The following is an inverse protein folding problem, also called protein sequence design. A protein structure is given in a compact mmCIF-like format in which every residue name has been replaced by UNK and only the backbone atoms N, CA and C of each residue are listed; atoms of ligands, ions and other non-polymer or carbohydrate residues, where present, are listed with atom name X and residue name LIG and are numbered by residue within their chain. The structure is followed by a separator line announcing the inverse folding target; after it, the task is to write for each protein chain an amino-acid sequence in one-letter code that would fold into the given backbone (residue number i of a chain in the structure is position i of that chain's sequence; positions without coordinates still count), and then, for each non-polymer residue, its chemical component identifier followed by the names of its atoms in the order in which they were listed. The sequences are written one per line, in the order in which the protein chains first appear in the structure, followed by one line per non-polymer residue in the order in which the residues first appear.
data_IF_823639371638
#
_entry.id   IF_823639371638
#
_cell.length_a   1.000
_cell.length_b   1.000
_cell.length_c   1.000
_cell.angle_alpha   90.00
_cell.angle_beta   90.00
_cell.angle_gamma   90.00
#
_symmetry.space_group_name_H-M   'P 1'
#
loop_
_entity.id
_entity.type
_entity.pdbx_description
1 polymer ?
#
# COMPACT_ATOMS: atom_id res chain seq x y z
N UNK A 1 -2.02 0.38 -23.18
CA UNK A 1 -2.13 1.19 -23.94
C UNK A 1 -1.45 2.36 -22.95
N UNK A 2 -2.40 2.88 -21.63
CA UNK A 2 -1.84 3.72 -20.66
C UNK A 2 -0.54 3.56 -19.85
N UNK A 3 -0.27 2.29 -19.80
CA UNK A 3 1.53 1.98 -19.63
C UNK A 3 2.55 2.64 -20.29
N UNK A 4 2.52 2.50 -22.14
CA UNK A 4 3.17 3.54 -23.03
C UNK A 4 3.26 4.69 -22.40
N UNK A 5 1.71 5.21 -22.35
CA UNK A 5 1.80 6.87 -22.50
C UNK A 5 2.13 7.36 -20.72
N UNK A 6 1.91 6.84 -19.49
CA UNK A 6 2.64 7.24 -18.96
C UNK A 6 3.72 7.58 -18.54
N UNK A 7 4.79 6.86 -19.28
CA UNK A 7 6.43 7.03 -19.48
C UNK A 7 6.26 8.53 -20.53
N UNK A 8 5.90 8.52 -21.56
CA UNK A 8 5.81 9.50 -22.78
C UNK A 8 4.96 10.70 -22.57
N UNK A 9 3.81 11.48 -22.12
CA UNK A 9 3.16 12.17 -21.75
C UNK A 9 2.26 11.73 -20.39
N UNK A 10 2.92 11.86 -19.17
CA UNK A 10 2.22 11.98 -18.23
C UNK A 10 0.62 12.74 -18.24
N UNK A 11 0.48 13.50 -18.69
CA UNK A 11 0.01 14.54 -18.60
C UNK A 11 -1.71 14.19 -19.21
N UNK A 12 -1.86 13.54 -20.28
CA UNK A 12 -2.77 13.07 -20.76
C UNK A 12 -3.48 11.74 -20.42
N UNK A 13 -2.38 11.46 -19.46
CA UNK A 13 -2.99 9.73 -19.28
C UNK A 13 -4.20 9.42 -18.42
N UNK A 14 -4.45 10.25 -17.54
CA UNK A 14 -5.88 10.08 -16.97
C UNK A 14 -7.03 9.99 -17.87
N UNK A 15 -7.18 11.60 -19.13
CA UNK A 15 -7.70 11.95 -19.93
C UNK A 15 -8.21 10.37 -20.86
N UNK A 16 -6.84 9.56 -20.95
CA UNK A 16 -7.12 8.29 -21.56
C UNK A 16 -7.94 7.48 -20.92
N UNK A 17 -7.25 7.23 -19.36
CA UNK A 17 -7.80 6.60 -18.50
C UNK A 17 -9.45 6.59 -18.61
N UNK A 18 -10.30 8.09 -18.21
CA UNK A 18 -11.49 8.43 -18.25
C UNK A 18 -12.13 7.83 -19.66
N UNK A 19 -11.45 7.71 -20.91
CA UNK A 19 -12.30 8.23 -22.45
C UNK A 19 -12.55 6.12 -21.93
N UNK A 20 -11.07 5.44 -21.88
CA UNK A 20 -11.46 3.94 -21.65
C UNK A 20 -12.24 3.70 -20.63
N UNK A 21 -12.93 3.85 -19.78
CA UNK A 21 -13.64 3.74 -18.75
C UNK A 21 -15.18 3.99 -19.06
N UNK A 22 -15.20 4.95 -19.81
CA UNK A 22 -16.76 5.53 -19.80
C UNK A 22 -17.45 5.10 -21.42
N UNK A 23 -16.21 5.54 -22.63
CA UNK A 23 -16.96 5.22 -23.86
C UNK A 23 -16.93 3.70 -24.36
N UNK A 24 -15.87 2.78 -23.68
CA UNK A 24 -15.71 1.06 -24.26
C UNK A 24 -16.46 0.40 -23.59
N UNK A 25 -17.86 0.53 -22.90
CA UNK A 25 -18.47 -0.58 -22.52
C UNK A 25 -18.26 -1.14 -21.26
N UNK A 26 -18.40 -0.11 -20.11
CA UNK A 26 -18.17 -0.44 -18.64
C UNK A 26 -17.13 -1.05 -18.24
N UNK A 27 -15.83 -0.64 -19.02
CA UNK A 27 -14.44 -1.53 -18.95
C UNK A 27 -14.41 -0.96 -17.00
N UNK A 28 -14.30 -2.18 -16.31
CA UNK A 28 -13.72 -2.29 -15.27
C UNK A 28 -12.04 -2.04 -14.96
N UNK A 29 -11.51 -0.97 -14.64
CA UNK A 29 -10.26 -1.04 -14.30
C UNK A 29 -9.05 -2.08 -13.62
N UNK A 30 -8.53 -2.37 -13.93
CA UNK A 30 -7.37 -3.59 -13.74
C UNK A 30 -6.30 -3.23 -12.48
N UNK A 31 -5.54 -3.64 -11.85
CA UNK A 31 -4.38 -3.41 -11.49
C UNK A 31 -3.22 -2.95 -12.41
N UNK A 32 -3.13 -2.85 -13.86
CA UNK A 32 -2.40 -1.84 -15.15
C UNK A 32 -2.86 -0.97 -15.19
N UNK A 33 -4.05 -1.14 -14.66
CA UNK A 33 -4.34 0.89 -15.31
C UNK A 33 -4.04 1.64 -14.07
N UNK A 34 -4.18 1.20 -12.77
CA UNK A 34 -4.31 1.79 -11.51
C UNK A 34 -2.24 1.71 -11.48
N UNK A 35 -1.76 0.84 -11.89
CA UNK A 35 -0.42 0.82 -12.09
C UNK A 35 0.46 1.84 -12.59
N UNK A 36 -0.34 2.29 -14.19
CA UNK A 36 0.05 3.14 -14.76
C UNK A 36 -0.22 4.45 -14.44
N UNK A 37 -1.94 5.19 -14.02
CA UNK A 37 -1.99 6.48 -13.23
C UNK A 37 -1.12 6.48 -11.92
N UNK A 38 -0.31 5.52 -10.88
CA UNK A 38 1.10 5.63 -10.10
C UNK A 38 1.77 6.54 -10.76
N UNK A 39 2.60 5.55 -11.84
CA UNK A 39 3.77 5.74 -12.30
C UNK A 39 3.21 7.53 -13.31
N UNK A 40 2.13 7.92 -13.78
CA UNK A 40 1.96 9.17 -14.19
C UNK A 40 1.98 10.11 -13.26
N UNK A 41 0.96 9.87 -12.24
CA UNK A 41 1.26 10.80 -11.13
C UNK A 41 2.72 10.88 -10.69
N UNK A 42 3.43 10.05 -10.72
CA UNK A 42 4.84 10.76 -9.86
C UNK A 42 5.41 11.25 -10.70
N UNK A 43 5.01 11.85 -12.09
CA UNK A 43 5.73 12.70 -12.73
C UNK A 43 5.59 14.45 -12.02
N UNK A 44 6.40 15.33 -12.57
CA UNK A 44 6.92 16.71 -11.75
C UNK A 44 7.24 17.34 -12.91
N UNK A 45 7.07 18.48 -13.18
CA UNK A 45 6.99 19.41 -14.16
C UNK A 45 7.63 20.60 -12.93
N UNK A 46 9.05 21.34 -13.30
CA UNK A 46 9.22 22.11 -12.31
C UNK A 46 9.28 22.17 -10.82
N UNK A 47 9.52 21.19 -10.61
CA UNK A 47 9.42 20.93 -8.86
C UNK A 47 7.81 20.55 -8.39
N UNK A 48 7.00 21.02 -9.41
CA UNK A 48 5.61 20.50 -8.92
C UNK A 48 5.46 19.31 -9.60
N UNK A 49 4.20 19.25 -8.69
CA UNK A 49 3.35 17.77 -9.13
C UNK A 49 2.42 18.36 -10.50
N UNK A 50 2.18 17.34 -11.72
CA UNK A 50 1.50 17.45 -12.66
C UNK A 50 -0.15 17.49 -12.35
N UNK A 51 -0.82 18.43 -13.27
CA UNK A 51 -1.97 18.26 -13.46
C UNK A 51 -3.28 17.26 -14.28
N UNK A 52 -4.10 17.04 -13.61
CA UNK A 52 -4.89 16.19 -14.43
C UNK A 52 -6.11 17.08 -14.47
N UNK A 53 -6.89 17.59 -15.27
CA UNK A 53 -7.90 18.77 -15.28
C UNK A 53 -7.35 20.08 -14.39
N UNK A 54 -8.61 20.09 -13.19
CA UNK A 54 -7.85 21.27 -12.40
C UNK A 54 -7.81 20.96 -11.11
N UNK A 55 -7.15 19.56 -11.08
CA UNK A 55 -6.67 18.75 -9.71
C UNK A 55 -5.55 17.97 -9.85
N UNK A 56 -4.74 18.03 -8.54
CA UNK A 56 -3.11 17.49 -8.96
C UNK A 56 -3.61 16.38 -9.00
N UNK A 57 -2.41 15.32 -9.89
CA UNK A 57 -2.25 13.81 -10.62
C UNK A 57 -2.20 13.08 -9.53
N UNK A 58 -1.28 12.89 -8.58
CA UNK A 58 -1.15 12.60 -7.05
C UNK A 58 -2.61 12.74 -6.69
N UNK A 59 -3.42 13.57 -6.10
CA UNK A 59 -4.63 13.37 -5.37
C UNK A 59 -5.59 12.69 -6.27
N UNK A 60 -5.17 12.67 -7.60
CA UNK A 60 -6.51 11.77 -8.70
C UNK A 60 -6.15 10.22 -8.46
N UNK A 61 -4.63 9.80 -8.32
CA UNK A 61 -4.14 8.59 -8.67
C UNK A 61 -4.58 8.04 -7.18
N UNK A 62 -4.34 8.23 -6.12
CA UNK A 62 -4.60 7.84 -4.90
C UNK A 62 -6.22 7.89 -4.45
N UNK A 63 -7.16 8.95 -4.79
CA UNK A 63 -9.01 8.27 -5.36
C UNK A 63 -9.26 7.25 -6.01
N UNK A 64 -8.72 7.23 -7.09
CA UNK A 64 -9.25 5.87 -7.83
C UNK A 64 -8.27 5.03 -7.43
N UNK A 65 -7.22 4.77 -6.93
CA UNK A 65 -6.22 3.38 -6.13
C UNK A 65 -7.10 3.40 -5.16
N UNK A 66 -7.68 3.98 -4.20
CA UNK A 66 -8.76 3.58 -2.90
C UNK A 66 -10.48 3.27 -3.01
N UNK A 67 -10.93 3.73 -4.49
CA UNK A 67 -11.99 3.24 -4.86
C UNK A 67 -11.87 2.42 -5.29
N UNK A 68 -10.87 1.89 -6.06
CA UNK A 68 -11.15 0.41 -7.33
C UNK A 68 -10.08 -0.76 -6.00
N UNK A 69 -9.05 -0.82 -5.35
CA UNK A 69 -8.88 -1.10 -4.33
C UNK A 69 -9.81 -1.73 -3.26
N UNK A 70 -9.76 -3.59 -2.58
CA UNK A 70 -10.41 -3.66 -1.70
C UNK A 70 -9.80 -3.05 -0.46
N UNK A 71 -10.80 -2.13 0.25
CA UNK A 71 -10.86 -2.00 1.36
C UNK A 71 -10.56 -2.62 2.76
N UNK A 72 -11.99 -3.72 2.54
CA UNK A 72 -12.54 -4.43 3.62
C UNK A 72 -12.46 -5.86 3.22
N UNK A 73 -12.51 -6.48 4.29
CA UNK A 73 -12.89 -8.19 3.73
C UNK A 73 -14.05 -8.26 3.15
N UNK A 74 -13.70 -8.25 1.77
CA UNK A 74 -14.60 -8.97 0.57
C UNK A 74 -15.16 -10.68 1.38
N UNK A 75 -16.40 -10.21 1.36
CA UNK A 75 -17.49 -11.66 1.77
C UNK A 75 -17.23 -11.94 -0.05
N UNK A 76 -16.49 -12.74 -0.60
CA UNK A 76 -16.48 -13.45 -1.73
C UNK A 76 -18.19 -13.94 -2.78
N UNK A 77 -19.29 -13.18 -1.86
CA UNK A 77 -20.48 -13.65 -2.13
C UNK A 77 -20.84 -12.30 -3.08
N UNK A 78 -20.16 -10.82 -3.13
CA UNK A 78 -21.43 -9.72 -3.37
C UNK A 78 -19.81 -9.84 -4.67
N UNK A 79 -20.17 -10.86 -5.77
CA UNK A 79 -19.47 -10.64 -6.91
C UNK A 79 -19.63 -9.83 -8.14
N UNK A 80 -21.09 -8.85 -8.21
CA UNK A 80 -20.95 -7.33 -8.49
C UNK A 80 -19.73 -6.08 -7.81
N UNK A 81 -18.94 -6.46 -7.31
CA UNK A 81 -17.66 -5.42 -6.65
C UNK A 81 -16.53 -5.93 -7.47
N UNK A 82 -16.22 -5.21 -8.34
CA UNK A 82 -15.12 -5.86 -9.49
C UNK A 82 -14.36 -4.78 -8.32
N UNK A 83 -13.36 -5.31 -7.10
CA UNK A 83 -12.31 -4.88 -6.59
C UNK A 83 -11.10 -5.17 -6.98
N UNK A 84 -10.24 -4.71 -6.94
CA UNK A 84 -8.55 -5.09 -7.14
C UNK A 84 -8.12 -5.32 -6.30
N UNK A 85 -7.57 -7.11 -5.78
CA UNK A 85 -6.61 -7.06 -4.93
C UNK A 85 -4.96 -6.71 -5.51
N UNK A 86 -4.73 -5.38 -4.68
CA UNK A 86 -3.31 -5.94 -5.49
C UNK A 86 -2.29 -6.26 -4.75
N UNK A 87 -0.75 -6.36 -5.94
CA UNK A 87 -0.20 -7.10 -6.02
C UNK A 87 1.22 -6.30 -4.94
N UNK A 88 1.91 -6.93 -4.67
CA UNK A 88 2.80 -6.52 -4.01
C UNK A 88 4.29 -5.16 -4.73
N UNK A 89 4.23 -5.26 -5.73
CA UNK A 89 4.63 -4.13 -7.10
C UNK A 89 3.47 -3.10 -6.86
N UNK A 90 2.14 -2.94 -6.83
CA UNK A 90 1.31 -1.77 -7.24
C UNK A 90 1.25 -1.34 -5.73
N UNK A 91 1.38 -2.47 -4.86
CA UNK A 91 1.62 -1.49 -3.31
C UNK A 91 2.81 -0.55 -3.23
N UNK A 92 3.96 -1.02 -3.67
CA UNK A 92 5.15 -0.10 -3.81
C UNK A 92 5.28 1.01 -4.80
N UNK A 93 4.59 0.83 -5.67
CA UNK A 93 3.93 2.43 -6.65
C UNK A 93 3.47 3.02 -5.82
N UNK A 94 2.28 2.91 -5.10
CA UNK A 94 1.17 3.50 -4.20
C UNK A 94 2.05 4.03 -3.01
N UNK A 95 2.99 3.59 -2.70
CA UNK A 95 4.11 3.74 -1.34
C UNK A 95 4.71 5.03 -1.93
N UNK A 96 5.54 4.47 -2.87
CA UNK A 96 6.22 5.61 -3.33
C UNK A 96 5.84 6.92 -4.07
N UNK A 97 4.41 7.09 -4.78
CA UNK A 97 3.84 8.30 -4.79
C UNK A 97 3.62 8.80 -3.69
N UNK A 98 2.92 8.25 -2.38
CA UNK A 98 2.92 8.87 -0.97
C UNK A 98 3.96 9.20 -0.64
N UNK A 99 4.92 9.00 -0.58
CA UNK A 99 5.91 9.52 0.00
C UNK A 99 6.94 10.27 -0.71
N UNK A 100 6.78 10.55 -2.05
CA UNK A 100 7.30 11.51 -2.92
C UNK A 100 6.69 12.70 -2.39
N UNK A 101 5.45 12.93 -2.05
CA UNK A 101 4.37 13.83 -1.80
C UNK A 101 4.09 14.15 -0.74
N UNK A 102 4.81 13.20 0.16
CA UNK A 102 4.42 13.27 1.79
C UNK A 102 2.87 12.99 2.55
N UNK A 103 2.44 12.48 1.51
CA UNK A 103 1.17 11.66 2.44
C UNK A 103 1.26 10.72 3.26
N UNK A 104 1.86 11.51 4.59
CA UNK A 104 2.37 10.38 5.19
C UNK A 104 0.85 9.86 6.30
N UNK A 105 -0.18 10.89 6.10
CA UNK A 105 -1.62 10.55 7.20
C UNK A 105 -1.63 8.96 6.28
N UNK A 106 -1.86 8.80 4.86
CA UNK A 106 -2.23 7.77 4.17
C UNK A 106 -1.01 6.49 4.06
N UNK A 107 0.29 6.85 4.30
CA UNK A 107 1.46 5.74 4.69
C UNK A 107 0.84 5.21 5.48
N UNK A 108 0.69 5.69 7.05
CA UNK A 108 0.33 5.67 8.14
C UNK A 108 -0.99 4.51 8.20
N UNK A 109 -2.00 4.63 7.82
CA UNK A 109 -3.34 3.79 7.42
C UNK A 109 -2.83 2.42 6.51
N UNK A 110 -1.07 2.41 5.26
CA UNK A 110 -1.15 1.00 4.98
C UNK A 110 -1.37 -0.29 5.96
N UNK A 111 -0.53 -0.07 7.08
CA UNK A 111 -0.36 -1.37 7.86
C UNK A 111 -1.81 -2.17 8.23
N UNK A 112 -2.76 -1.45 8.84
CA UNK A 112 -4.07 -1.19 9.25
C UNK A 112 -5.19 -1.71 7.81
N UNK A 113 -4.71 -1.23 6.57
CA UNK A 113 -5.18 -1.42 5.56
C UNK A 113 -4.44 -3.16 4.96
N UNK A 114 -3.60 -3.30 5.38
CA UNK A 114 -3.16 -4.48 4.92
C UNK A 114 -3.79 -5.76 5.85
N UNK A 115 -3.78 -5.72 7.15
CA UNK A 115 -4.29 -6.25 7.55
C UNK A 115 -5.93 -6.46 7.62
N UNK A 116 -6.30 -5.72 7.24
CA UNK A 116 -8.30 -5.27 7.19
C UNK A 116 -8.05 -6.32 6.04
N UNK A 117 -7.25 -6.31 5.16
CA UNK A 117 -8.29 -7.43 3.64
C UNK A 117 -6.97 -8.49 3.43
N UNK A 118 -6.39 -8.78 4.66
CA UNK A 118 -5.60 -9.93 4.85
C UNK A 118 -4.64 -10.09 4.16
N UNK A 119 -3.68 -8.81 3.58
CA UNK A 119 -2.36 -9.04 2.71
C UNK A 119 -1.46 -8.94 3.31
N UNK A 120 -0.57 -10.21 2.85
CA UNK A 120 1.11 -10.30 3.52
C UNK A 120 1.97 -9.52 2.78
N UNK A 121 2.26 -8.29 3.14
CA UNK A 121 3.49 -7.99 2.11
C UNK A 121 4.83 -8.80 2.54
N UNK A 122 5.42 -8.82 0.79
CA UNK A 122 6.98 -9.44 0.97
C UNK A 122 7.61 -8.15 1.54
N UNK A 123 9.12 -9.10 1.63
CA UNK A 123 10.02 -8.35 2.60
C UNK A 123 10.48 -6.72 1.92
N UNK A 124 10.57 -6.96 0.28
CA UNK A 124 11.01 -5.55 0.02
C UNK A 124 9.09 -4.49 0.29
N UNK A 125 8.12 -5.15 0.08
CA UNK A 125 7.11 -4.20 -0.02
C UNK A 125 7.54 -3.65 1.76
N UNK A 126 7.43 -4.10 2.40
CA UNK A 126 7.41 -4.10 3.99
C UNK A 126 8.43 -2.79 4.28
N UNK A 127 10.13 -3.04 3.88
CA UNK A 127 10.88 -1.82 3.49
C UNK A 127 10.71 -0.65 3.03
N UNK A 128 9.87 -0.89 1.53
CA UNK A 128 9.35 0.24 0.70
C UNK A 128 8.84 0.89 1.97
N UNK A 129 7.63 0.69 2.65
CA UNK A 129 6.86 1.17 3.44
C UNK A 129 7.68 1.85 5.12
N UNK A 130 8.50 1.42 5.41
CA UNK A 130 9.63 1.75 6.34
C UNK A 130 10.56 2.68 5.87
N UNK A 131 10.62 2.84 4.67
CA UNK A 131 11.92 3.91 4.94
C UNK A 131 10.99 5.07 4.29
N UNK A 132 9.88 5.01 3.74
CA UNK A 132 9.06 6.32 3.42
C UNK A 132 8.32 6.46 4.64
N UNK A 133 8.64 6.45 5.71
CA UNK A 133 8.45 7.00 7.50
C UNK A 133 9.73 7.52 7.64
N UNK A 134 9.81 8.94 8.62
CA UNK A 134 10.76 9.20 9.39
C UNK A 134 11.33 8.42 10.03
N UNK A 135 12.62 8.14 10.25
CA UNK A 135 13.72 6.96 11.20
C UNK A 135 13.16 6.44 12.34
N UNK A 136 12.19 7.79 12.96
CA UNK A 136 11.88 7.17 14.42
C UNK A 136 10.59 6.55 14.54
N UNK A 137 9.63 6.81 13.47
CA UNK A 137 8.40 6.33 13.18
C UNK A 137 8.65 4.72 12.85
N UNK A 138 9.31 4.68 12.07
CA UNK A 138 9.78 3.20 11.33
C UNK A 138 10.54 2.59 12.60
N UNK A 139 10.99 2.55 13.32
CA UNK A 139 12.13 2.06 14.29
C UNK A 139 10.70 1.69 15.42
N UNK A 140 10.08 2.44 15.60
CA UNK A 140 8.71 2.29 17.14
C UNK A 140 8.03 1.13 15.82
N UNK A 141 7.74 0.83 14.55
CA UNK A 141 6.91 -0.02 14.37
C UNK A 141 7.65 -1.38 14.94
N UNK A 142 8.73 -1.52 14.19
CA UNK A 142 10.14 -2.56 14.19
C UNK A 142 9.86 -2.86 15.88
N UNK A 143 10.11 -2.33 16.44
CA UNK A 143 10.08 -2.70 17.99
C UNK A 143 9.07 -2.81 19.01
N UNK A 144 7.84 -2.20 18.03
CA UNK A 144 6.38 -2.50 18.55
C UNK A 144 6.05 -4.27 17.84
N UNK A 145 6.28 -4.29 16.55
CA UNK A 145 5.78 -6.00 16.18
C UNK A 145 6.85 -7.03 16.59
N UNK A 146 8.24 -6.80 16.74
CA UNK A 146 9.00 -7.57 17.46
C UNK A 146 8.75 -7.76 19.15
N UNK A 147 8.15 -7.37 19.42
CA UNK A 147 7.39 -7.25 21.22
C UNK A 147 6.26 -8.11 21.06
N UNK A 148 5.67 -7.83 20.14
CA UNK A 148 4.26 -8.71 20.24
C UNK A 148 4.86 -10.55 19.27
N UNK A 149 5.96 -10.35 18.99
CA UNK A 149 5.93 -11.63 18.10
C UNK A 149 6.80 -12.46 19.66
N UNK A 150 7.42 -12.07 20.42
CA UNK A 150 7.98 -12.01 21.71
C UNK A 150 7.14 -13.01 22.49
N UNK A 151 6.28 -11.97 23.06
CA UNK A 151 5.13 -12.45 23.46
C UNK A 151 4.49 -13.45 23.07
N UNK A 152 3.81 -13.62 22.04
CA UNK A 152 2.82 -14.36 21.61
C UNK A 152 3.58 -16.15 21.42
N UNK A 153 5.15 -15.67 21.26
CA UNK A 153 6.16 -17.27 21.40
C UNK A 153 5.76 -17.91 23.28
N UNK A 154 5.98 -16.73 23.83
CA UNK A 154 5.93 -16.69 25.30
C UNK A 154 4.70 -17.80 25.90
N UNK A 155 3.78 -17.77 25.35
CA UNK A 155 2.17 -18.07 25.72
C UNK A 155 2.10 -19.46 24.73
N UNK A 156 2.57 -19.82 24.52
CA UNK A 156 2.99 -21.08 23.29
C UNK A 156 3.13 -22.18 24.32
N UNK A 157 4.29 -21.88 25.12
CA UNK A 157 5.12 -22.71 25.63
C UNK A 157 4.81 -23.39 27.31
N UNK A 158 3.32 -22.48 27.86
CA UNK A 158 2.97 -23.08 28.88
C UNK A 158 1.84 -24.34 28.49
N UNK A 159 1.64 -25.15 29.31
CA UNK A 159 0.40 -26.23 29.27
C UNK A 159 -0.71 -25.62 30.20
N UNK A 160 -1.59 -25.31 28.77
CA UNK A 160 -3.42 -23.94 29.14
C UNK A 160 -3.88 -24.92 30.35
N UNK A 161 -3.96 -24.37 31.47
CA UNK A 161 -5.10 -24.65 32.50
C UNK A 161 -5.52 -23.29 32.82
N UNK A 162 -6.43 -22.38 32.24
CA UNK A 162 -7.46 -22.37 32.79
C UNK A 162 -8.48 -21.87 31.75
N UNK A 163 -9.86 -21.64 31.40
CA UNK A 163 -10.85 -21.34 30.98
C UNK A 163 -10.98 -19.79 30.89
N UNK A 164 -10.85 -18.82 30.04
CA UNK A 164 -11.06 -17.81 29.84
C UNK A 164 -11.25 -17.76 28.31
N UNK A 165 -12.24 -16.89 28.28
CA UNK A 165 -12.71 -16.15 27.06
C UNK A 165 -11.43 -15.99 25.84
N UNK A 166 -11.70 -15.97 24.45
CA UNK A 166 -10.80 -15.99 23.74
C UNK A 166 -11.05 -14.57 23.20
N UNK A 167 -10.01 -13.53 24.03
CA UNK A 167 -9.90 -12.13 23.71
C UNK A 167 -9.13 -12.18 22.05
N UNK A 168 -10.30 -11.81 21.02
CA UNK A 168 -9.78 -12.04 19.70
C UNK A 168 -8.41 -11.52 19.67
N UNK A 169 -7.53 -12.19 18.71
CA UNK A 169 -6.61 -12.12 18.44
C UNK A 169 -6.71 -11.21 17.54
N UNK A 170 -6.58 -9.90 16.64
CA UNK A 170 -6.36 -9.56 15.73
C UNK A 170 -5.72 -10.67 14.70
N UNK A 171 -5.92 -11.28 14.00
CA UNK A 171 -5.41 -12.09 13.15
C UNK A 171 -3.87 -11.12 12.28
N UNK A 172 -2.66 -11.97 13.03
CA UNK A 172 -1.97 -11.09 13.23
C UNK A 172 -0.67 -10.45 12.26
N UNK A 173 -0.55 -9.13 11.64
CA UNK A 173 0.74 -9.34 11.19
C UNK A 173 1.99 -9.51 11.64
N UNK A 174 1.69 -10.48 12.25
CA UNK A 174 2.51 -11.25 13.16
C UNK A 174 4.00 -12.49 12.01
N UNK A 175 2.91 -12.69 11.17
CA UNK A 175 4.09 -13.55 10.14
C UNK A 175 4.36 -12.87 9.12
N UNK A 176 4.40 -11.89 9.11
CA UNK A 176 5.40 -10.27 7.99
C UNK A 176 6.42 -10.75 7.83
N UNK A 177 7.54 -10.55 7.00
CA UNK A 177 8.91 -10.41 6.83
C UNK A 177 9.10 -9.14 7.48
N UNK A 178 8.80 -8.85 8.65
CA UNK A 178 9.64 -7.76 9.91
C UNK A 178 10.62 -7.47 9.58
N UNK A 179 11.81 -7.00 9.40
CA UNK A 179 13.15 -6.49 9.40
C UNK A 179 13.44 -6.02 11.20
N UNK A 180 14.70 -6.57 11.30
CA UNK A 180 15.54 -6.53 12.98
C UNK A 180 15.15 -4.92 12.07
N UNK A 181 15.86 -3.91 13.71
CA UNK A 181 16.54 -2.85 14.07
C UNK A 181 18.22 -2.63 12.77
N UNK A 182 18.60 -3.72 13.29
CA UNK A 182 19.80 -3.49 12.66
C UNK A 182 19.92 -3.69 10.81
N UNK A 183 19.22 -4.66 10.22
CA UNK A 183 18.86 -4.88 9.47
C UNK A 183 18.03 -3.79 8.58
N UNK A 184 17.70 -2.83 9.18
CA UNK A 184 16.57 -1.59 8.90
C UNK A 184 17.60 -0.41 8.58
N UNK A 185 18.43 -0.34 9.49
CA UNK A 185 18.97 0.88 9.73
C UNK A 185 20.55 0.50 8.71
N UNK A 186 20.93 -0.62 8.22
CA UNK A 186 21.61 -1.08 7.53
C UNK A 186 21.41 -0.74 6.52
N UNK A 187 20.17 -1.33 5.88
CA UNK A 187 19.73 -1.20 4.58
C UNK A 187 19.59 0.62 4.15
N UNK A 188 18.66 1.16 5.40
CA UNK A 188 18.43 2.80 4.88
C UNK A 188 19.71 3.43 4.78
N UNK A 189 20.71 3.00 5.85
CA UNK A 189 22.03 3.78 5.79
C UNK A 189 22.94 3.44 3.68
N UNK A 190 22.94 2.05 3.45
CA UNK A 190 23.45 1.78 2.11
C UNK A 190 22.31 2.45 0.90
N UNK A 191 21.08 3.36 0.94
CA UNK A 191 20.01 3.76 0.15
C UNK A 191 20.48 5.47 0.13
N UNK A 192 20.93 5.98 0.82
CA UNK A 192 21.23 7.43 1.26
C UNK A 192 22.51 7.70 0.17
#
# INVERSE_FOLDING_TARGET
MLNGEAKQDPSQVYDLYQRDLFEKNNFLPDESCLSALLTASSASTNHRPILWGQLYAPQVAIHEFKKHVVSDTIDFTDLDSAHIYPGNQLWQKYIGLLSKFDYIYELSELIQWWTKIKFTPNKKTLFSLLNSFPIEFAERYIIHFEKIKKDSVSETTLPSSTNGEPTKQPETSGDWPWPTLAEFRHHRNNKL
#
